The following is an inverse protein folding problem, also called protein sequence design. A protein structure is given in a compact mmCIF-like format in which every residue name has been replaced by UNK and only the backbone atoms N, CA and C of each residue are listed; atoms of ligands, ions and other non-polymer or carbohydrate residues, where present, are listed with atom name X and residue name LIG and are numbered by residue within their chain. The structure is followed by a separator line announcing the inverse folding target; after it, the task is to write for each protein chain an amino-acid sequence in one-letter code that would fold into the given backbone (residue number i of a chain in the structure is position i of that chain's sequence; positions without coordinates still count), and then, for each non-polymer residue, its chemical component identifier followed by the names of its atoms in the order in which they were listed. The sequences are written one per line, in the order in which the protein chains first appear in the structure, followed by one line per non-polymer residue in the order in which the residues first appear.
data_IF_174504100574
#
_entry.id   IF_174504100574
#
_cell.length_a   1.000
_cell.length_b   1.000
_cell.length_c   1.000
_cell.angle_alpha   90.00
_cell.angle_beta   90.00
_cell.angle_gamma   90.00
#
_symmetry.space_group_name_H-M   'P 1'
#
loop_
_entity.id
_entity.type
_entity.pdbx_description
1 polymer ?
#
# COMPACT_ATOMS: atom_id res chain seq x y z
N UNK A 1 -23.77 -16.01 -7.61
CA UNK A 1 -22.67 -15.23 -7.92
C UNK A 1 -22.99 -14.00 -8.83
N UNK A 2 -22.20 -13.47 -8.02
CA UNK A 2 -22.25 -11.85 -7.80
C UNK A 2 -20.60 -11.67 -8.74
N UNK A 3 -20.86 -11.30 -10.20
CA UNK A 3 -19.95 -11.04 -10.94
C UNK A 3 -18.85 -9.67 -10.49
N UNK A 4 -18.06 -9.34 -9.96
CA UNK A 4 -17.46 -8.49 -9.64
C UNK A 4 -17.00 -7.46 -10.45
N UNK A 5 -17.76 -6.32 -10.97
CA UNK A 5 -17.56 -5.70 -12.07
C UNK A 5 -15.88 -5.37 -12.55
N UNK A 6 -15.53 -5.70 -14.04
CA UNK A 6 -14.15 -5.77 -14.50
C UNK A 6 -14.36 -4.23 -14.54
N UNK A 7 -13.23 -3.44 -13.64
CA UNK A 7 -13.10 -1.45 -13.89
C UNK A 7 -12.38 -1.89 -15.43
N UNK A 8 -13.20 -1.34 -16.66
CA UNK A 8 -12.22 -1.25 -17.69
C UNK A 8 -10.81 -0.41 -18.00
N UNK A 9 -10.68 0.00 -16.91
CA UNK A 9 -9.40 1.26 -17.10
C UNK A 9 -8.00 0.39 -15.99
N UNK A 10 -8.67 0.09 -15.54
CA UNK A 10 -7.89 -1.24 -14.45
C UNK A 10 -8.68 -2.46 -14.24
N UNK A 11 -8.24 -3.19 -15.67
CA UNK A 11 -9.03 -4.49 -15.71
C UNK A 11 -7.81 -5.79 -14.87
N UNK A 12 -7.15 -5.22 -14.49
CA UNK A 12 -5.90 -6.20 -13.86
C UNK A 12 -6.44 -5.86 -11.50
N UNK A 13 -7.90 -5.48 -11.59
CA UNK A 13 -7.66 -5.58 -10.30
C UNK A 13 -8.59 -6.56 -10.09
N UNK A 14 -8.13 -7.09 -8.97
CA UNK A 14 -9.36 -8.39 -7.93
C UNK A 14 -10.61 -7.16 -7.43
N UNK A 15 -11.19 -7.32 -8.08
CA UNK A 15 -12.16 -5.86 -7.27
C UNK A 15 -12.98 -6.65 -5.83
N UNK A 16 -12.88 -7.28 -5.49
CA UNK A 16 -13.86 -7.94 -4.42
C UNK A 16 -12.09 -8.15 -2.95
N UNK A 17 -11.60 -8.69 -3.90
CA UNK A 17 -10.15 -8.35 -3.03
C UNK A 17 -9.69 -7.22 -2.22
N UNK A 18 -9.71 -5.83 -3.10
CA UNK A 18 -9.42 -4.96 -3.19
C UNK A 18 -10.73 -3.95 -1.97
N UNK A 19 -12.32 -4.20 -1.91
CA UNK A 19 -13.55 -4.07 -1.44
C UNK A 19 -13.26 -4.60 -0.22
N UNK A 20 -12.53 -6.18 0.05
CA UNK A 20 -12.34 -6.51 1.24
C UNK A 20 -10.86 -6.02 2.03
N UNK A 21 -10.10 -5.31 1.28
CA UNK A 21 -8.89 -4.46 1.83
C UNK A 21 -9.21 -3.42 2.29
N UNK A 22 -10.23 -2.63 1.50
CA UNK A 22 -10.97 -1.13 2.40
C UNK A 22 -11.80 -1.37 3.94
N UNK A 23 -12.37 -2.45 3.69
CA UNK A 23 -13.17 -2.87 4.30
C UNK A 23 -12.01 -2.93 6.08
N UNK A 24 -11.60 -3.71 5.91
CA UNK A 24 -10.69 -4.45 6.89
C UNK A 24 -9.96 -3.21 7.62
N UNK A 25 -9.26 -2.10 6.46
CA UNK A 25 -8.54 -1.25 6.78
C UNK A 25 -9.63 0.17 7.54
N UNK A 26 -10.78 0.03 7.50
CA UNK A 26 -11.68 0.94 7.79
C UNK A 26 -11.95 -0.04 9.46
N UNK A 27 -12.24 -0.97 9.11
CA UNK A 27 -12.28 -1.49 10.61
C UNK A 27 -11.40 -1.29 11.74
N UNK A 28 -10.06 -0.70 11.32
CA UNK A 28 -9.14 -0.65 12.73
C UNK A 28 -9.08 0.56 12.96
N UNK A 29 -9.44 1.07 14.53
CA UNK A 29 -9.53 1.56 15.30
C UNK A 29 -7.83 2.69 15.15
N UNK A 30 -8.02 3.65 15.40
CA UNK A 30 -7.20 5.09 15.72
C UNK A 30 -6.38 4.59 17.14
N UNK A 31 -7.37 3.73 18.46
CA UNK A 31 -6.59 3.17 19.01
C UNK A 31 -5.37 1.84 18.80
N UNK A 32 -6.01 1.56 18.00
CA UNK A 32 -4.95 -0.35 17.21
C UNK A 32 -4.02 0.47 16.69
N UNK A 33 -4.32 1.60 16.07
CA UNK A 33 -3.34 2.21 14.95
C UNK A 33 -1.48 3.24 15.67
N UNK A 34 -2.31 2.90 17.02
CA UNK A 34 -1.58 4.30 18.53
C UNK A 34 -0.80 3.38 18.44
N UNK A 35 -0.76 1.76 18.28
CA UNK A 35 0.33 0.99 19.60
C UNK A 35 1.49 1.16 19.22
N UNK A 36 2.27 -0.01 19.51
CA UNK A 36 3.65 -0.32 18.62
C UNK A 36 3.72 -0.90 17.34
N UNK A 37 4.67 -0.25 16.60
CA UNK A 37 4.82 -0.38 15.31
C UNK A 37 4.86 -2.11 15.14
N UNK A 38 5.61 -2.25 15.50
CA UNK A 38 6.56 -3.90 15.13
C UNK A 38 5.45 -4.97 15.24
N UNK A 39 4.96 -4.78 16.74
CA UNK A 39 4.08 -5.85 16.90
C UNK A 39 2.46 -5.54 17.04
N UNK A 40 1.94 -4.62 16.80
CA UNK A 40 0.64 -4.45 16.55
C UNK A 40 0.25 -3.83 15.32
N UNK A 41 0.86 -2.52 15.27
CA UNK A 41 0.69 -1.74 13.63
C UNK A 41 0.82 -2.36 12.29
N UNK A 42 2.04 -2.56 12.33
CA UNK A 42 2.59 -3.46 10.87
C UNK A 42 2.16 -5.03 10.46
N UNK A 43 1.58 -5.48 11.84
CA UNK A 43 0.85 -6.88 11.77
C UNK A 43 -0.63 -6.89 10.91
N UNK A 44 -1.37 -5.51 11.73
CA UNK A 44 -2.50 -5.25 11.03
C UNK A 44 -2.78 -4.51 9.99
N UNK A 45 -1.72 -3.60 9.74
CA UNK A 45 -1.67 -3.49 8.01
C UNK A 45 -1.41 -4.13 7.31
N UNK A 46 -0.76 -5.66 7.28
CA UNK A 46 -0.42 -6.58 6.04
C UNK A 46 -1.47 -7.23 6.70
N UNK A 47 -2.21 -7.39 7.38
CA UNK A 47 -3.56 -8.24 7.49
C UNK A 47 -4.71 -6.99 6.47
N UNK A 48 -4.85 -5.91 6.83
CA UNK A 48 -5.18 -5.18 6.05
C UNK A 48 -5.16 -5.51 4.25
N UNK A 49 -3.93 -5.63 4.39
CA UNK A 49 -3.56 -5.61 2.28
C UNK A 49 -3.52 -7.05 2.21
N UNK A 50 -4.32 -7.86 2.76
CA UNK A 50 -4.07 -9.09 2.10
C UNK A 50 -2.60 -10.19 2.62
N UNK A 51 -1.52 -10.05 3.28
CA UNK A 51 -0.59 -10.54 3.55
C UNK A 51 -0.31 -10.50 4.43
N UNK A 52 0.78 -12.07 4.38
CA UNK A 52 1.42 -12.77 5.32
C UNK A 52 2.32 -11.65 6.25
N UNK A 53 2.71 -12.26 6.95
CA UNK A 53 3.86 -11.76 7.72
C UNK A 53 5.00 -12.55 7.80
N UNK A 54 5.66 -12.44 6.54
CA UNK A 54 7.41 -13.75 6.32
C UNK A 54 8.32 -12.52 6.12
N UNK A 55 9.12 -12.79 7.07
CA UNK A 55 10.32 -11.90 7.73
C UNK A 55 11.31 -12.71 7.04
N UNK A 56 11.68 -14.25 7.24
CA UNK A 56 12.80 -14.62 7.07
C UNK A 56 12.46 -15.82 6.17
N UNK A 57 12.32 -15.08 4.62
CA UNK A 57 12.09 -15.78 3.29
C UNK A 57 12.62 -14.87 2.86
N UNK A 58 13.71 -15.53 2.17
CA UNK A 58 14.48 -14.58 0.41
C UNK A 58 13.88 -13.50 -0.25
N UNK A 59 14.64 -12.84 -0.54
CA UNK A 59 13.59 -11.75 -1.43
C UNK A 59 13.12 -12.35 -2.73
N UNK A 60 12.23 -12.11 -3.05
CA UNK A 60 11.14 -12.58 -4.86
C UNK A 60 10.27 -13.72 -4.02
N UNK A 61 10.65 -14.47 -2.96
CA UNK A 61 10.15 -15.53 -2.04
C UNK A 61 8.96 -15.01 -1.41
N UNK A 62 8.43 -13.78 -1.39
CA UNK A 62 7.35 -13.57 -0.27
C UNK A 62 7.76 -12.82 0.42
N UNK A 63 8.61 -12.45 0.98
CA UNK A 63 9.65 -11.66 1.58
C UNK A 63 8.64 -10.56 2.12
N UNK A 64 8.03 -10.15 3.40
CA UNK A 64 7.06 -8.82 3.24
C UNK A 64 7.43 -8.22 4.31
N UNK A 65 8.74 -8.26 4.61
CA UNK A 65 9.70 -7.60 5.83
C UNK A 65 9.33 -5.94 6.09
N UNK A 66 9.81 -5.68 4.21
CA UNK A 66 9.76 -3.92 3.96
C UNK A 66 8.42 -3.40 3.28
N UNK A 67 7.08 -4.67 3.46
CA UNK A 67 6.09 -3.86 3.75
C UNK A 67 5.83 -3.04 4.71
N UNK A 68 5.69 -1.82 4.26
CA UNK A 68 5.19 -0.42 4.97
C UNK A 68 6.44 0.16 5.85
N UNK A 69 7.01 -0.81 5.83
CA UNK A 69 8.52 -0.35 6.45
C UNK A 69 9.31 1.00 6.04
N UNK A 70 9.62 1.12 5.17
CA UNK A 70 10.26 1.98 3.94
C UNK A 70 8.58 3.36 3.54
N UNK A 71 9.84 3.86 2.46
CA UNK A 71 9.01 4.92 2.35
C UNK A 71 8.24 4.73 0.67
N UNK A 72 8.54 3.48 0.45
CA UNK A 72 8.16 3.05 -1.14
C UNK A 72 7.05 2.11 -1.07
N UNK A 73 6.95 1.20 -0.43
CA UNK A 73 6.27 -0.24 -0.66
C UNK A 73 5.39 -0.22 0.46
N UNK A 74 4.49 1.07 0.12
CA UNK A 74 3.19 1.75 1.17
C UNK A 74 2.02 1.19 0.32
N UNK A 75 1.82 0.48 -0.93
CA UNK A 75 0.16 0.39 -1.54
C UNK A 75 0.02 -0.83 -1.15
N UNK A 76 -1.18 -1.23 -0.86
CA UNK A 76 -1.97 -2.31 -0.31
C UNK A 76 -2.76 -2.96 -1.86
N UNK A 77 -1.42 -3.17 -2.80
CA UNK A 77 -2.20 -3.40 -4.14
C UNK A 77 -2.97 -4.85 -3.92
N UNK A 78 -4.27 -5.15 -5.06
CA UNK A 78 -4.68 -6.58 -5.27
C UNK A 78 -4.93 -6.56 -6.29
N UNK A 79 -4.24 -7.22 -6.80
CA UNK A 79 -4.21 -7.77 -8.60
C UNK A 79 -5.32 -9.13 -8.69
N UNK A 80 -5.69 -9.39 -10.10
CA UNK A 80 -6.39 -10.61 -10.33
C UNK A 80 -4.60 -11.67 -10.54
N UNK A 81 -4.95 -12.71 -10.56
CA UNK A 81 -3.89 -13.70 -10.10
C UNK A 81 -2.80 -14.10 -11.18
N UNK A 82 -4.10 -13.58 -12.68
CA UNK A 82 -3.23 -13.73 -14.07
C UNK A 82 -2.04 -12.43 -14.38
N UNK A 83 -2.34 -11.85 -13.84
CA UNK A 83 -1.31 -10.33 -13.61
C UNK A 83 -0.46 -10.30 -13.05
N UNK A 84 -0.58 -11.37 -11.30
CA UNK A 84 0.74 -11.10 -10.85
C UNK A 84 2.28 -11.66 -11.33
N UNK A 85 2.10 -12.38 -12.95
CA UNK A 85 3.77 -12.21 -13.17
C UNK A 85 4.23 -10.81 -14.03
N UNK A 86 3.40 -10.09 -14.28
CA UNK A 86 3.77 -8.84 -14.99
C UNK A 86 4.74 -8.23 -14.76
N UNK A 87 5.41 -7.42 -15.84
CA UNK A 87 6.55 -6.86 -15.75
C UNK A 87 6.06 -5.56 -16.04
N UNK A 88 7.01 -4.46 -15.13
CA UNK A 88 6.84 -3.12 -15.82
C UNK A 88 7.38 -2.57 -16.75
N UNK A 89 8.51 -3.58 -17.56
CA UNK A 89 9.08 -3.13 -18.78
C UNK A 89 9.99 -1.96 -19.01
N UNK A 90 10.14 -1.20 -17.65
CA UNK A 90 11.42 0.09 -17.99
C UNK A 90 9.55 1.22 -17.72
N UNK A 91 8.57 0.77 -17.59
CA UNK A 91 7.30 2.72 -18.19
C UNK A 91 6.98 3.01 -16.50
N UNK A 92 7.80 2.27 -15.49
CA UNK A 92 7.66 2.91 -13.93
C UNK A 92 8.88 3.62 -13.71
N UNK A 93 9.31 4.60 -13.97
CA UNK A 93 10.06 5.74 -13.46
C UNK A 93 10.98 5.36 -12.22
N UNK A 94 12.02 4.97 -12.01
CA UNK A 94 12.71 4.87 -11.22
C UNK A 94 12.36 3.08 -10.30
N UNK A 95 12.11 2.52 -11.18
CA UNK A 95 11.92 0.84 -11.03
C UNK A 95 13.04 0.25 -12.06
N UNK A 96 13.53 -1.32 -11.57
CA UNK A 96 14.23 -1.56 -12.33
C UNK A 96 13.35 -2.66 -13.43
N UNK A 97 13.87 -2.53 -14.73
CA UNK A 97 13.21 -2.98 -15.67
C UNK A 97 12.41 -3.97 -15.45
N UNK A 98 12.74 -5.14 -14.96
CA UNK A 98 12.27 -6.43 -14.78
C UNK A 98 11.92 -6.26 -13.10
N UNK A 99 11.03 -6.90 -12.98
CA UNK A 99 10.57 -6.52 -11.74
C UNK A 99 9.57 -8.16 -11.61
N UNK A 100 10.10 -8.95 -11.19
CA UNK A 100 9.13 -10.37 -11.54
C UNK A 100 8.64 -10.81 -9.66
N UNK A 101 7.39 -10.19 -9.68
CA UNK A 101 6.49 -10.85 -8.07
C UNK A 101 5.69 -11.03 -7.98
N UNK A 102 5.57 -12.13 -9.28
CA UNK A 102 4.64 -13.19 -8.89
C UNK A 102 4.43 -14.28 -8.14
N UNK A 103 5.94 -14.66 -8.13
CA UNK A 103 6.11 -16.30 -7.15
C UNK A 103 6.00 -15.53 -5.96
N UNK A 104 6.39 -14.21 -4.99
CA UNK A 104 6.54 -13.39 -4.29
C UNK A 104 4.78 -13.16 -3.33
N UNK A 105 3.89 -12.92 -4.35
CA UNK A 105 2.34 -12.68 -4.91
C UNK A 105 1.85 -13.58 -4.14
N UNK A 106 2.19 -15.09 -4.86
CA UNK A 106 1.59 -15.97 -4.51
C UNK A 106 1.83 -16.62 -3.43
N UNK A 107 3.15 -16.85 -2.87
CA UNK A 107 3.27 -17.03 -1.23
C UNK A 107 2.91 -16.43 -0.34
N UNK A 108 2.90 -14.67 -0.53
CA UNK A 108 2.33 -13.76 0.69
C UNK A 108 1.08 -13.77 0.83
N UNK A 109 0.27 -13.95 -0.17
CA UNK A 109 -1.76 -13.94 -0.15
C UNK A 109 -1.90 -14.32 0.96
N UNK A 110 -3.00 -13.47 1.88
CA UNK A 110 -3.72 -14.27 2.86
C UNK A 110 -5.09 -14.53 2.15
N UNK A 111 -5.19 -15.81 1.81
CA UNK A 111 -6.50 -16.55 1.10
C UNK A 111 -7.69 -16.19 1.75
N UNK A 112 -8.21 -15.40 2.98
CA UNK A 112 -9.13 -14.84 3.34
C UNK A 112 -9.32 -13.98 3.14
N UNK A 113 -8.74 -13.22 1.95
CA UNK A 113 -9.22 -11.46 1.80
C UNK A 113 -9.90 -11.78 0.14
N UNK A 114 -9.80 -13.42 -0.26
CA UNK A 114 -10.67 -13.72 -1.70
C UNK A 114 -9.73 -13.70 -2.85
N UNK A 115 -10.01 -14.51 -3.93
CA UNK A 115 -9.10 -14.13 -5.02
C UNK A 115 -8.18 -13.12 -5.99
N UNK A 116 -7.56 -13.71 -6.06
CA UNK A 116 -6.19 -13.00 -6.97
C UNK A 116 -5.33 -12.66 -5.83
N UNK A 117 -4.23 -11.78 -5.82
CA UNK A 117 -2.82 -11.74 -5.13
C UNK A 117 -3.01 -10.45 -4.49
N UNK A 118 -2.09 -9.91 -3.20
CA UNK A 118 -1.88 -8.64 -2.94
C UNK A 118 -0.10 -8.66 -2.94
N UNK A 119 0.41 -7.29 -2.79
CA UNK A 119 1.41 -6.72 -2.80
C UNK A 119 1.54 -5.26 -1.92
N UNK A 120 2.81 -5.46 -1.68
CA UNK A 120 3.10 -3.87 -0.74
C UNK A 120 4.13 -3.22 -2.07
N UNK A 121 3.27 -2.29 -3.20
CA UNK A 121 3.84 -2.07 -4.69
C UNK A 121 4.43 -0.82 -3.82
N UNK A 122 5.54 -0.20 -5.17
CA UNK A 122 6.06 1.05 -4.93
C UNK A 122 5.60 2.29 -5.46
N UNK A 123 5.16 3.60 -4.30
CA UNK A 123 4.43 4.19 -4.81
C UNK A 123 4.96 5.60 -5.66
N UNK A 124 6.28 5.17 -6.03
CA UNK A 124 6.67 6.48 -6.87
C UNK A 124 6.21 6.63 -8.60
N UNK A 125 5.59 7.92 -8.60
CA UNK A 125 4.87 8.15 -9.38
C UNK A 125 3.41 8.26 -9.38
N UNK A 126 3.16 8.28 -7.92
CA UNK A 126 1.57 8.20 -7.29
C UNK A 126 1.48 9.62 -7.61
N UNK A 127 2.05 10.42 -7.21
CA UNK A 127 1.54 12.12 -7.07
C UNK A 127 1.07 12.41 -8.62
N UNK A 128 1.24 11.79 -9.50
CA UNK A 128 0.76 12.30 -10.89
C UNK A 128 -0.68 11.55 -11.05
N UNK A 129 -1.68 12.28 -12.11
CA UNK A 129 -2.95 12.01 -12.54
C UNK A 129 -3.32 11.71 -13.77
N UNK A 130 -3.59 10.65 -14.56
CA UNK A 130 -4.10 8.91 -13.66
C UNK A 130 -1.96 8.88 -12.94
N UNK A 131 -2.45 8.20 -11.55
CA UNK A 131 -1.38 7.63 -11.08
C UNK A 131 -0.13 6.54 -11.96
N UNK A 132 1.37 6.89 -12.05
CA UNK A 132 2.43 6.11 -12.49
C UNK A 132 2.86 4.78 -11.85
N UNK A 133 2.17 4.65 -10.93
CA UNK A 133 3.01 3.91 -9.93
C UNK A 133 3.01 2.60 -10.41
N UNK A 134 3.59 1.52 -9.68
CA UNK A 134 3.52 0.08 -9.73
C UNK A 134 2.34 -0.52 -9.84
N UNK A 135 1.86 -0.22 -8.80
CA UNK A 135 0.01 -0.78 -8.99
C UNK A 135 -0.24 -0.19 -10.24
N UNK A 136 -0.84 0.72 -10.93
CA UNK A 136 -1.51 1.18 -11.97
C UNK A 136 -0.73 1.27 -13.12
N UNK A 137 0.54 0.69 -13.13
CA UNK A 137 1.11 0.97 -14.62
C UNK A 137 1.43 -0.71 -14.85
N UNK A 138 2.10 -1.26 -13.64
CA UNK A 138 2.63 -2.97 -13.76
C UNK A 138 1.31 -3.49 -13.86
N UNK A 139 0.37 -3.34 -12.98
CA UNK A 139 -0.85 -4.78 -12.43
C UNK A 139 -2.01 -3.87 -13.36
N UNK A 140 -2.08 -2.64 -13.64
CA UNK A 140 -3.29 -2.12 -13.73
C UNK A 140 -4.36 -2.51 -13.32
N UNK A 141 -3.71 -2.13 -11.87
CA UNK A 141 -4.37 -2.43 -10.70
C UNK A 141 -5.00 -1.00 -10.58
N UNK A 142 -6.03 -0.78 -9.99
CA UNK A 142 -6.48 -0.13 -8.31
C UNK A 142 -5.57 -0.38 -6.98
N UNK A 143 -5.64 0.24 -6.04
CA UNK A 143 -5.15 -0.11 -4.76
C UNK A 143 -6.35 -0.11 -4.14
N UNK A 144 -6.24 -0.88 -2.98
CA UNK A 144 -7.03 -1.22 -1.87
C UNK A 144 -6.66 0.08 -1.09
N UNK A 145 -5.61 0.61 -0.78
CA UNK A 145 -5.43 1.58 -0.40
C UNK A 145 -3.87 1.86 0.09
N UNK A 146 -3.20 3.14 0.60
CA UNK A 146 -2.04 3.82 0.80
C UNK A 146 -1.59 3.97 1.91
N UNK A 147 -0.74 3.83 2.68
CA UNK A 147 -0.29 4.73 3.95
C UNK A 147 0.78 5.86 3.48
N UNK A 148 0.04 6.84 3.71
CA UNK A 148 0.53 8.15 4.20
C UNK A 148 1.06 8.77 5.47
N UNK A 149 2.29 8.85 5.45
CA UNK A 149 2.84 9.85 6.48
C UNK A 149 2.66 11.26 6.75
N UNK A 150 1.60 11.54 7.95
CA UNK A 150 1.45 13.41 8.12
C UNK A 150 2.70 14.24 8.62
N UNK A 151 2.97 15.66 7.79
CA UNK A 151 3.78 16.17 8.25
C UNK A 151 2.95 16.93 9.21
N UNK A 152 3.88 16.91 10.52
CA UNK A 152 3.06 17.47 11.77
C UNK A 152 3.37 19.53 11.15
N UNK A 153 2.70 20.06 12.10
CA UNK A 153 2.58 21.22 12.13
C UNK A 153 3.21 22.12 11.43
N UNK A 154 5.10 21.92 11.46
CA UNK A 154 6.28 22.63 11.22
C UNK A 154 6.90 22.28 10.24
N UNK A 155 6.28 21.08 9.72
CA UNK A 155 6.63 19.72 8.77
C UNK A 155 7.86 19.15 8.84
N UNK A 156 8.10 19.06 10.28
CA UNK A 156 9.37 18.68 10.98
C UNK A 156 8.71 17.13 11.57
N UNK A 157 7.81 17.42 12.31
CA UNK A 157 7.22 15.83 12.60
C UNK A 157 6.47 14.87 11.71
N UNK A 158 6.44 13.79 11.75
CA UNK A 158 5.80 13.01 10.84
C UNK A 158 5.10 12.01 11.83
N UNK A 159 4.92 12.04 12.85
CA UNK A 159 4.66 10.87 13.98
C UNK A 159 3.35 10.39 13.81
N UNK A 160 2.31 10.51 12.58
CA UNK A 160 1.21 10.01 12.57
C UNK A 160 1.31 9.80 11.00
N UNK A 161 0.28 8.48 10.32
CA UNK A 161 -0.11 8.40 9.32
C UNK A 161 -1.63 8.27 8.88
N UNK A 162 -1.33 8.53 8.07
CA UNK A 162 -3.36 8.27 7.22
C UNK A 162 -3.60 6.77 6.28
N UNK A 163 -4.33 5.38 6.02
CA UNK A 163 -4.62 4.94 4.98
C UNK A 163 -5.50 5.93 4.36
N UNK A 164 -5.16 5.91 2.76
CA UNK A 164 -6.05 6.30 1.74
C UNK A 164 -6.49 5.53 0.88
N UNK A 165 -7.79 5.25 0.27
CA UNK A 165 -8.30 4.57 -0.58
C UNK A 165 -7.39 4.89 -1.98
N UNK A 166 -7.70 4.67 -3.23
CA UNK A 166 -7.38 4.85 -4.67
C UNK A 166 -7.53 6.24 -4.99
N UNK A 167 -8.80 6.41 -4.33
CA UNK A 167 -9.60 7.91 -4.61
C UNK A 167 -8.86 9.40 -3.90
N UNK A 168 -7.55 8.77 -2.82
CA UNK A 168 -7.24 9.55 -1.68
C UNK A 168 -7.96 9.87 -0.25
N UNK A 169 -9.43 9.35 -0.23
CA UNK A 169 -10.52 9.37 0.85
C UNK A 169 -9.79 8.56 2.18
N UNK A 170 -9.40 9.03 3.15
CA UNK A 170 -9.15 8.48 4.20
C UNK A 170 -9.70 7.63 4.81
N UNK A 171 -9.28 6.08 4.70
CA UNK A 171 -10.12 5.10 5.82
C UNK A 171 -9.77 4.84 6.90
N UNK A 172 -8.28 5.43 7.55
CA UNK A 172 -8.07 5.32 8.65
C UNK A 172 -6.94 5.73 9.19
N UNK A 173 -6.44 6.28 10.28
CA UNK A 173 -5.32 6.80 11.39
C UNK A 173 -4.87 6.24 12.45
N UNK A 174 -3.40 6.65 12.78
CA UNK A 174 -3.04 6.24 13.95
C UNK A 174 -1.47 7.26 14.55
N UNK A 175 -1.09 7.26 15.79
CA UNK A 175 -0.23 7.50 15.62
C UNK A 175 1.16 7.15 16.85
N UNK A 176 1.70 5.99 15.86
CA UNK A 176 2.58 5.18 16.06
C UNK A 176 3.27 5.26 16.85
N UNK A 177 3.95 4.12 17.91
CA UNK A 177 5.21 4.01 18.90
C UNK A 177 5.87 3.12 18.73
N UNK A 178 7.28 2.99 18.88
CA UNK A 178 8.38 1.99 18.79
C UNK A 178 9.24 1.87 17.35
N UNK A 179 9.35 0.86 17.46
CA UNK A 179 10.55 0.51 15.81
C UNK A 179 9.54 1.60 14.56
N UNK A 180 9.59 2.89 14.46
CA UNK A 180 9.13 3.37 13.87
C UNK A 180 10.22 3.71 12.62
N UNK A 181 9.74 3.86 11.38
CA UNK A 181 10.31 3.97 9.83
C UNK A 181 11.10 5.40 10.47
N UNK A 182 12.29 5.34 9.71
CA UNK A 182 13.25 6.72 10.34
C UNK A 182 12.71 7.32 9.72
N UNK A 183 12.57 8.95 10.47
CA UNK A 183 12.03 10.18 10.02
C UNK A 183 12.39 10.33 8.73
N UNK A 184 13.47 10.06 7.99
CA UNK A 184 13.22 10.32 6.80
C UNK A 184 13.29 9.57 5.63
N UNK A 185 12.75 8.08 5.82
CA UNK A 185 11.51 7.46 5.09
C UNK A 185 10.12 7.87 4.99
N UNK A 186 9.81 8.69 6.58
CA UNK A 186 8.72 8.79 6.62
C UNK A 186 8.30 10.70 5.84
N UNK A 187 9.13 11.13 5.89
CA UNK A 187 9.23 12.49 4.66
C UNK A 187 9.38 12.05 3.59
N UNK A 188 10.17 10.77 3.32
CA UNK A 188 9.99 10.68 1.82
C UNK A 188 8.93 10.17 1.49
N UNK A 189 7.92 9.54 2.03
CA UNK A 189 6.78 8.39 1.89
C UNK A 189 5.88 9.77 1.69
N UNK A 190 5.91 10.85 2.24
CA UNK A 190 4.95 12.06 1.95
C UNK A 190 5.13 12.72 0.73
N UNK A 191 6.54 13.15 0.87
CA UNK A 191 6.79 13.78 -0.44
C UNK A 191 7.06 13.47 -1.72
N UNK A 192 7.23 11.90 -1.85
CA UNK A 192 6.37 11.53 -3.40
C UNK A 192 4.98 11.66 -3.59
N UNK A 193 4.14 11.46 -2.82
CA UNK A 193 2.98 11.91 -3.27
C UNK A 193 2.39 13.15 -2.98
N UNK A 194 3.05 14.21 -2.40
CA UNK A 194 2.78 15.76 -2.51
C UNK A 194 2.26 16.35 -3.22
N UNK A 195 1.35 17.00 -3.36
CA UNK A 195 0.79 17.78 -4.54
C UNK A 195 -0.32 16.79 -5.06
N UNK A 196 -0.09 15.73 -5.03
CA UNK A 196 -1.18 14.30 -5.92
C UNK A 196 -2.97 14.10 -4.83
N UNK A 197 -3.31 13.03 -5.40
CA UNK A 197 -4.30 12.76 -5.08
C UNK A 197 -4.54 12.21 -3.31
N UNK A 198 -3.32 11.33 -2.87
CA UNK A 198 -2.91 10.82 -2.08
C UNK A 198 -2.32 11.13 -0.53
N UNK A 199 -2.00 12.82 -1.03
CA UNK A 199 -1.77 13.59 0.14
C UNK A 199 -2.77 14.43 0.88
N UNK A 200 -3.82 14.74 -0.24
CA UNK A 200 -5.35 15.14 0.22
C UNK A 200 -5.28 15.14 2.11
N UNK A 201 -5.25 13.63 2.62
CA UNK A 201 -6.12 13.70 3.80
C UNK A 201 -4.89 13.85 5.21
N UNK A 202 -3.34 13.91 4.50
CA UNK A 202 -2.50 13.68 5.40
C UNK A 202 -2.20 15.56 5.34
N UNK A 203 -2.40 16.09 4.01
CA UNK A 203 -2.64 18.17 4.21
C UNK A 203 -3.68 18.27 5.30
N UNK A 204 -5.26 17.37 5.77
CA UNK A 204 -5.75 18.09 6.25
C UNK A 204 -5.61 17.70 7.32
N UNK A 205 -4.74 16.96 8.16
CA UNK A 205 -4.30 16.71 9.17
C UNK A 205 -3.33 17.21 9.43
N UNK A 206 -2.45 18.05 8.81
CA UNK A 206 -1.06 18.72 8.75
C UNK A 206 -1.42 20.32 9.97
N UNK A 207 -2.29 20.31 10.93
CA UNK A 207 -2.58 21.43 11.59
C UNK A 207 -1.74 21.84 12.86
#
# INVERSE_FOLDING_TARGET
MTGASVDADYPGTATQRMINGRERAMSLSESELSKDWDSVVRPKLLWAAGLKDLRNVAPGKGNTGHCFNDFNHVDATTMSIEEADNENSGRVVGMAYRNPLGEGIRAARDETMGEGGSWCTCILGSASEPPADVAHVQFRSKIAWKLVWVPGKNGKDFSRFVLVDDAGVELATGVPSGNLPTLAERQGNYNVVKGGRYARAADARSV
#
